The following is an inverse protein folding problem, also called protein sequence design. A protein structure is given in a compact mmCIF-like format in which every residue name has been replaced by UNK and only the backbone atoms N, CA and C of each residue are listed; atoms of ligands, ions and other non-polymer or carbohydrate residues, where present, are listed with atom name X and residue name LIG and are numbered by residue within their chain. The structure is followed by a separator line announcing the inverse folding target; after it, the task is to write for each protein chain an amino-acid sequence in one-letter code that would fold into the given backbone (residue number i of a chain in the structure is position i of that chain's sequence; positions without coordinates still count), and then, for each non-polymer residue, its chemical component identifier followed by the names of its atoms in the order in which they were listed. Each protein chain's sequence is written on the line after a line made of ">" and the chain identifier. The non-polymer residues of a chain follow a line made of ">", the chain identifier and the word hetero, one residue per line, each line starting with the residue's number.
data_IF_014934461606
#
_entry.id   IF_014934461606
#
_cell.length_a   1.000
_cell.length_b   1.000
_cell.length_c   1.000
_cell.angle_alpha   90.00
_cell.angle_beta   90.00
_cell.angle_gamma   90.00
#
_symmetry.space_group_name_H-M   'P 1'
#
loop_
_entity.id
_entity.type
_entity.pdbx_description
1 polymer ?
#
# COMPACT_ATOMS: atom_id res chain seq x y z
N UNK A 1 28.40 7.89 -12.63
CA UNK A 1 26.60 7.29 -12.73
C UNK A 1 26.33 8.04 -11.81
N UNK A 2 25.47 8.75 -11.93
CA UNK A 2 24.60 9.37 -9.87
C UNK A 2 23.19 8.01 -10.03
N UNK A 3 24.14 7.04 -9.12
CA UNK A 3 22.87 6.15 -8.80
C UNK A 3 22.34 6.56 -7.23
N UNK A 4 21.08 7.61 -7.30
CA UNK A 4 20.98 7.72 -5.31
C UNK A 4 19.83 8.92 -5.24
N UNK A 5 18.53 8.68 -5.99
CA UNK A 5 17.41 9.13 -5.75
C UNK A 5 16.43 8.63 -5.18
N UNK A 6 16.03 7.80 -6.04
CA UNK A 6 15.15 7.02 -5.72
C UNK A 6 14.87 5.87 -4.67
N UNK A 7 13.70 5.66 -3.60
CA UNK A 7 13.12 4.32 -3.18
C UNK A 7 12.62 3.56 -3.63
N UNK A 8 13.53 2.31 -2.59
CA UNK A 8 12.56 1.16 -3.13
C UNK A 8 12.16 0.47 -1.85
N UNK A 9 11.13 -0.11 -1.28
CA UNK A 9 10.26 0.02 -0.17
C UNK A 9 9.72 -1.61 -0.68
N UNK A 10 10.07 -3.15 0.24
CA UNK A 10 9.17 -3.90 0.27
C UNK A 10 8.50 -4.32 1.40
N UNK A 11 6.91 -4.40 1.42
CA UNK A 11 6.38 -4.84 2.56
C UNK A 11 5.46 -6.33 2.20
N UNK A 12 5.68 -7.56 3.10
CA UNK A 12 4.99 -8.19 3.59
C UNK A 12 4.25 -8.01 4.07
N UNK A 13 2.77 -8.59 4.32
CA UNK A 13 1.48 -8.31 4.94
C UNK A 13 0.76 -9.64 4.87
N UNK A 14 0.04 -10.38 6.52
CA UNK A 14 -0.25 -11.30 6.57
C UNK A 14 -1.69 -10.98 5.86
N UNK A 15 -2.57 -12.26 5.43
CA UNK A 15 -4.11 -12.52 5.59
C UNK A 15 -4.97 -12.25 7.10
N UNK A 16 -5.79 -11.82 7.11
CA UNK A 16 -6.74 -11.71 8.59
C UNK A 16 -8.13 -12.52 8.09
N UNK A 17 -8.45 -13.16 8.93
CA UNK A 17 -10.15 -14.05 8.31
C UNK A 17 -11.07 -13.30 9.80
N UNK A 18 -12.00 -12.59 9.62
CA UNK A 18 -12.68 -12.62 10.66
C UNK A 18 -13.37 -13.64 11.63
N UNK A 19 -13.59 -13.44 12.69
CA UNK A 19 -14.21 -14.59 13.66
C UNK A 19 -15.62 -13.55 13.94
N UNK A 20 -15.78 -12.48 13.95
CA UNK A 20 -16.93 -11.53 14.11
C UNK A 20 -16.71 -10.86 13.17
N UNK A 21 -17.72 -10.67 12.18
CA UNK A 21 -17.39 -10.16 10.88
C UNK A 21 -17.65 -8.35 11.16
N UNK A 22 -17.34 -7.85 9.91
CA UNK A 22 -17.61 -6.01 9.62
C UNK A 22 -18.31 -6.20 8.92
N UNK A 23 -19.74 -5.50 9.04
CA UNK A 23 -20.88 -5.91 8.08
C UNK A 23 -21.71 -4.12 8.47
N UNK A 24 -21.88 -3.40 7.52
CA UNK A 24 -22.38 -1.79 7.36
C UNK A 24 -21.26 -0.46 7.89
N UNK A 25 -21.63 0.11 6.91
CA UNK A 25 -20.94 1.38 7.52
C UNK A 25 -21.81 2.58 7.92
N UNK A 26 -21.35 2.87 9.06
CA UNK A 26 -21.99 4.09 9.87
C UNK A 26 -21.76 6.05 8.72
N UNK A 27 -20.60 5.97 8.43
CA UNK A 27 -20.10 6.49 7.24
C UNK A 27 -19.27 6.38 6.71
N UNK A 28 -19.45 5.95 5.28
CA UNK A 28 -19.35 5.81 3.60
C UNK A 28 -17.56 6.33 3.47
N UNK A 29 -17.70 7.56 3.54
CA UNK A 29 -16.70 9.03 3.37
C UNK A 29 -15.35 8.32 4.38
N UNK A 30 -15.46 8.32 5.65
CA UNK A 30 -14.59 7.52 6.17
C UNK A 30 -14.54 5.60 6.89
N UNK A 31 -15.21 5.17 6.24
CA UNK A 31 -15.43 3.96 6.14
C UNK A 31 -15.44 3.55 7.33
N UNK A 32 -16.29 3.99 8.48
CA UNK A 32 -16.57 3.75 9.89
C UNK A 32 -17.64 2.77 9.87
N UNK A 33 -17.24 1.95 10.69
CA UNK A 33 -18.17 0.45 11.52
C UNK A 33 -19.03 0.52 11.85
N UNK A 34 -20.17 0.33 11.67
CA UNK A 34 -21.71 0.00 12.46
C UNK A 34 -21.11 -0.72 13.59
N UNK A 35 -20.35 -1.88 13.74
CA UNK A 35 -20.11 -3.08 14.89
C UNK A 35 -18.55 -3.08 14.64
N UNK A 36 -17.76 -3.99 15.92
CA UNK A 36 -16.47 -4.03 16.35
C UNK A 36 -17.01 -5.11 15.63
N UNK A 37 -15.39 -5.63 14.71
CA UNK A 37 -14.72 -6.78 14.55
C UNK A 37 -13.88 -7.48 14.95
N UNK A 38 -13.97 -9.05 15.20
CA UNK A 38 -12.83 -9.66 15.97
C UNK A 38 -12.07 -10.50 14.40
N UNK A 39 -10.42 -10.52 13.93
CA UNK A 39 -10.30 -11.40 12.90
C UNK A 39 -8.78 -11.96 14.03
N UNK A 40 -8.76 -13.09 13.10
CA UNK A 40 -7.54 -13.69 13.55
C UNK A 40 -6.80 -13.42 12.37
N UNK A 41 -4.89 -13.63 12.44
CA UNK A 41 -3.72 -13.73 11.41
C UNK A 41 -3.93 -14.90 11.09
N UNK A 42 -3.30 -15.20 9.82
CA UNK A 42 -2.81 -16.32 9.29
C UNK A 42 -1.34 -16.21 8.60
N UNK A 43 -0.25 -16.57 9.15
CA UNK A 43 0.84 -16.62 8.61
C UNK A 43 1.31 -16.92 7.79
N UNK A 44 0.81 -17.94 7.41
CA UNK A 44 1.45 -18.48 6.46
C UNK A 44 0.73 -17.66 4.76
N UNK A 45 -0.03 -17.15 4.78
CA UNK A 45 -1.04 -16.60 3.55
C UNK A 45 -0.57 -15.09 4.13
N UNK A 46 0.10 -14.94 2.58
CA UNK A 46 0.56 -13.30 2.97
C UNK A 46 0.75 -12.50 1.44
N UNK A 47 0.76 -11.14 1.33
CA UNK A 47 0.94 -10.34 -0.07
C UNK A 47 2.38 -9.93 0.67
N UNK A 48 2.91 -9.62 -0.65
CA UNK A 48 3.75 -9.14 -0.80
C UNK A 48 4.02 -7.93 -1.66
N UNK A 49 4.15 -6.43 -1.26
CA UNK A 49 4.16 -5.23 -2.46
C UNK A 49 5.56 -4.53 -2.49
N UNK A 50 5.98 -4.84 -3.98
CA UNK A 50 7.14 -3.62 -4.07
C UNK A 50 6.71 -2.33 -4.67
N UNK A 51 7.26 -1.41 -3.74
CA UNK A 51 7.09 0.18 -4.11
C UNK A 51 8.48 0.65 -4.43
N UNK A 52 8.08 1.14 -5.72
CA UNK A 52 9.63 2.12 -6.33
C UNK A 52 9.13 3.37 -6.70
N UNK A 53 9.94 4.54 -5.85
CA UNK A 53 9.51 5.43 -6.27
C UNK A 53 10.57 6.31 -7.08
N UNK A 54 11.16 7.18 -7.94
CA UNK A 54 12.03 7.46 -8.55
C UNK A 54 12.34 8.14 -9.70
N UNK A 55 12.95 8.88 -10.11
CA UNK A 55 13.30 9.22 -11.81
C UNK A 55 13.50 8.15 -12.85
N UNK A 56 13.78 7.18 -12.47
CA UNK A 56 14.19 5.57 -13.93
C UNK A 56 12.42 5.30 -13.44
N UNK A 57 11.54 5.79 -12.56
CA UNK A 57 10.27 4.92 -12.93
C UNK A 57 8.81 6.35 -13.97
N UNK A 58 8.38 6.07 -15.31
CA UNK A 58 8.21 6.40 -16.31
C UNK A 58 6.77 7.02 -15.60
N UNK A 59 6.14 6.56 -14.85
CA UNK A 59 4.47 6.27 -15.19
C UNK A 59 4.16 5.33 -13.68
N UNK A 60 2.88 5.95 -13.26
CA UNK A 60 2.42 5.48 -12.39
C UNK A 60 1.93 4.17 -12.48
N UNK A 61 2.05 3.41 -11.71
CA UNK A 61 1.42 1.77 -12.28
C UNK A 61 1.63 0.69 -11.17
N UNK A 62 -0.03 0.05 -11.42
CA UNK A 62 -0.05 -0.80 -10.09
C UNK A 62 -0.09 -2.24 -10.83
N UNK A 63 0.32 -3.42 -10.35
CA UNK A 63 0.21 -4.55 -11.34
C UNK A 63 0.15 -5.88 -9.81
N UNK A 64 -0.70 -6.56 -10.21
CA UNK A 64 -1.29 -7.42 -8.91
C UNK A 64 -0.81 -8.88 -9.66
N UNK A 65 -0.15 -9.87 -8.88
CA UNK A 65 0.55 -11.33 -9.73
C UNK A 65 0.70 -11.12 -10.93
N UNK A 66 0.85 -10.20 -11.65
CA UNK A 66 1.93 -9.94 -12.46
C UNK A 66 0.85 -9.65 -13.63
N UNK A 67 -0.35 -8.78 -13.49
CA UNK A 67 -1.93 -8.50 -13.80
C UNK A 67 -1.81 -6.69 -13.72
N UNK A 68 -1.43 -6.27 -14.81
CA UNK A 68 -1.88 -4.29 -14.54
C UNK A 68 -3.79 -4.17 -14.15
N UNK A 69 -3.20 -2.98 -13.12
CA UNK A 69 -4.76 -3.05 -12.46
C UNK A 69 -4.77 -1.12 -13.35
N UNK A 70 -5.99 -1.05 -13.91
CA UNK A 70 -6.57 -0.01 -14.33
C UNK A 70 -6.42 0.96 -13.45
N UNK A 71 -5.87 2.21 -13.25
CA UNK A 71 -5.45 3.10 -12.00
C UNK A 71 -6.07 4.57 -12.29
N UNK A 72 -6.60 4.42 -13.61
CA UNK A 72 -7.41 6.00 -14.00
C UNK A 72 -8.53 6.21 -13.48
N UNK A 73 -9.15 5.51 -13.31
CA UNK A 73 -10.87 5.29 -12.55
C UNK A 73 -11.15 5.58 -10.55
N UNK A 74 -9.53 5.50 -10.25
CA UNK A 74 -9.95 4.93 -8.73
C UNK A 74 -9.10 5.76 -7.48
N UNK A 75 -10.14 6.38 -7.60
CA UNK A 75 -9.53 7.81 -6.18
C UNK A 75 -8.84 7.07 -5.22
N UNK A 76 -8.64 5.69 -4.93
CA UNK A 76 -8.37 4.84 -4.30
C UNK A 76 -6.70 4.94 -4.43
N UNK A 77 -6.47 4.46 -5.73
CA UNK A 77 -4.73 4.96 -5.86
C UNK A 77 -4.40 6.05 -6.09
N UNK A 78 -5.36 7.05 -6.28
CA UNK A 78 -4.66 8.41 -6.22
C UNK A 78 -4.28 8.95 -4.96
N UNK A 79 -5.34 8.92 -4.17
CA UNK A 79 -4.50 8.37 -2.57
C UNK A 79 -3.56 8.05 -2.24
N UNK A 80 -3.64 6.94 -2.63
CA UNK A 80 -2.16 6.39 -2.09
C UNK A 80 -0.96 6.66 -2.70
N UNK A 81 -1.04 7.29 -4.11
CA UNK A 81 0.38 8.12 -4.94
C UNK A 81 0.73 8.90 -3.88
N UNK A 82 -0.04 9.60 -4.47
CA UNK A 82 -0.34 11.25 -3.08
C UNK A 82 0.78 10.69 -1.60
N UNK A 83 0.35 10.16 -0.94
CA UNK A 83 0.40 9.51 0.48
C UNK A 83 2.05 9.12 -0.04
N UNK A 84 2.09 8.17 -0.65
CA UNK A 84 3.88 7.70 -1.36
C UNK A 84 4.54 8.61 -1.65
N UNK A 85 4.38 10.17 -2.26
CA UNK A 85 4.90 11.40 -2.49
C UNK A 85 5.19 11.99 -1.25
N UNK A 86 4.53 12.15 -0.33
CA UNK A 86 4.25 13.07 0.29
C UNK A 86 5.41 12.89 1.67
N UNK A 87 5.56 11.25 1.82
CA UNK A 87 5.94 10.93 2.95
C UNK A 87 7.69 10.28 2.01
N UNK A 88 7.50 10.46 0.47
CA UNK A 88 8.93 10.53 0.06
C UNK A 88 9.60 11.49 0.06
N UNK A 89 9.17 12.49 0.08
CA UNK A 89 8.86 14.13 -0.07
C UNK A 89 9.86 14.88 1.84
N UNK A 90 9.26 13.97 2.74
CA UNK A 90 9.26 14.60 3.64
C UNK A 90 10.76 13.50 4.63
N UNK A 91 10.79 12.01 3.92
CA UNK A 91 11.95 11.30 4.39
C UNK A 91 13.18 12.40 3.10
N UNK A 92 13.02 12.98 1.87
CA UNK A 92 14.37 13.48 1.25
C UNK A 92 14.58 14.79 2.60
N UNK A 93 13.62 15.45 2.57
CA UNK A 93 13.59 17.00 3.00
C UNK A 93 14.42 16.55 4.83
N UNK A 94 14.26 15.58 5.23
CA UNK A 94 14.91 15.15 6.66
C UNK A 94 16.55 14.91 6.18
N UNK A 95 16.74 13.80 4.95
CA UNK A 95 18.27 14.03 4.69
C UNK A 95 18.81 14.97 3.60
N UNK A 96 18.08 16.27 3.81
CA UNK A 96 18.61 17.80 3.54
C UNK A 96 18.38 17.42 1.78
N UNK A 97 18.02 16.80 0.81
CA UNK A 97 17.73 16.68 -0.36
C UNK A 97 16.64 17.03 -0.81
N UNK A 98 16.22 17.74 -2.07
CA UNK A 98 15.26 18.41 -2.28
C UNK A 98 14.06 17.85 -3.01
N UNK A 99 12.55 18.45 -3.02
CA UNK A 99 11.17 17.32 -3.20
C UNK A 99 11.42 17.32 -4.56
N UNK A 100 10.74 15.82 -4.38
CA UNK A 100 11.03 14.94 -5.97
C UNK A 100 9.67 15.37 -7.41
N UNK A 101 9.72 16.59 -7.36
CA UNK A 101 8.59 17.11 -7.92
C UNK A 101 8.95 16.07 -9.15
N UNK A 102 7.48 15.32 -9.95
CA UNK A 102 7.65 15.00 -11.65
C UNK A 102 8.30 13.56 -11.30
N UNK A 103 8.28 12.83 -9.82
CA UNK A 103 8.58 11.42 -9.49
C UNK A 103 7.46 10.20 -9.65
N UNK A 104 7.69 9.33 -10.44
CA UNK A 104 6.10 8.58 -10.32
C UNK A 104 6.47 7.06 -9.29
N UNK A 105 5.59 6.50 -9.39
CA UNK A 105 5.68 5.07 -8.63
C UNK A 105 4.90 3.99 -9.48
N UNK A 106 6.12 3.03 -9.19
CA UNK A 106 5.39 1.41 -9.18
C UNK A 106 5.23 0.68 -8.16
N UNK A 107 4.02 0.12 -8.21
CA UNK A 107 3.71 -0.51 -7.65
C UNK A 107 3.52 -1.97 -7.76
N UNK A 108 3.94 -3.18 -7.07
CA UNK A 108 4.12 -4.57 -7.67
C UNK A 108 3.99 -5.27 -6.84
N UNK A 109 2.01 -5.65 -6.46
CA UNK A 109 1.70 -7.03 -5.40
C UNK A 109 1.85 -8.23 -5.77
N UNK A 110 2.37 -8.87 -5.01
CA UNK A 110 2.22 -10.54 -5.46
C UNK A 110 1.43 -11.16 -3.73
N UNK A 111 0.24 -12.22 -4.17
CA UNK A 111 -0.13 -13.27 -3.02
C UNK A 111 0.56 -14.83 -3.25
N UNK A 112 1.23 -15.28 -1.97
CA UNK A 112 0.79 -16.58 -2.04
C UNK A 112 -0.02 -17.74 -1.81
N UNK A 113 -1.48 -16.94 -2.50
CA UNK A 113 -2.64 -17.73 -2.08
C UNK A 113 -3.40 -17.73 -3.56
N UNK A 114 -4.16 -18.74 -3.43
CA UNK A 114 -5.10 -18.18 -5.04
C UNK A 114 -6.25 -16.74 -5.10
N UNK A 115 -6.11 -16.38 -5.97
CA UNK A 115 -7.10 -14.92 -6.24
C UNK A 115 -8.71 -15.62 -6.20
N UNK A 116 -8.30 -16.74 -6.84
CA UNK A 116 -9.91 -17.41 -6.26
C UNK A 116 -10.49 -17.70 -5.22
N UNK A 117 -9.89 -18.17 -3.98
CA UNK A 117 -10.18 -18.39 -2.91
C UNK A 117 -11.42 -17.83 -2.21
N UNK A 118 -11.84 -16.40 -2.71
CA UNK A 118 -12.36 -15.75 -1.94
C UNK A 118 -11.83 -14.91 -0.68
N UNK A 119 -10.77 -15.19 -0.58
CA UNK A 119 -9.51 -14.52 0.74
C UNK A 119 -9.93 -12.95 0.50
N UNK A 120 -10.71 -12.28 0.87
CA UNK A 120 -10.68 -10.96 0.97
C UNK A 120 -9.28 -9.93 0.20
N UNK A 121 -9.25 -10.38 -0.96
CA UNK A 121 -7.75 -9.74 -1.64
C UNK A 121 -7.69 -8.28 -1.65
N UNK A 122 -8.92 -7.23 -1.60
CA UNK A 122 -9.30 -5.90 -1.44
C UNK A 122 -8.37 -5.76 -0.25
N UNK A 123 -8.58 -6.42 1.21
CA UNK A 123 -8.37 -6.07 2.21
C UNK A 123 -6.64 -6.09 2.34
N UNK A 124 -6.38 -6.92 2.14
CA UNK A 124 -4.64 -6.88 1.80
C UNK A 124 -3.94 -5.91 1.37
N UNK A 125 -4.79 -5.66 0.07
CA UNK A 125 -4.09 -4.49 -0.60
C UNK A 125 -4.59 -3.68 -0.10
N UNK A 126 -5.75 -3.16 0.90
CA UNK A 126 -5.42 -1.73 0.88
C UNK A 126 -5.75 -1.50 2.22
N UNK A 127 -5.07 -2.28 3.28
CA UNK A 127 -3.84 -2.10 4.45
C UNK A 127 -2.68 -2.36 4.54
N UNK A 128 -2.47 -2.39 3.31
CA UNK A 128 -0.53 -2.79 3.02
C UNK A 128 -0.13 -1.07 2.66
N UNK A 129 -1.00 -0.12 2.50
CA UNK A 129 -0.84 1.36 1.79
C UNK A 129 -0.99 2.17 2.72
N UNK A 130 -1.67 2.73 3.34
CA UNK A 130 -1.30 3.72 4.60
C UNK A 130 -1.32 3.14 5.92
N UNK A 131 -1.44 1.91 6.34
CA UNK A 131 -0.93 1.39 7.72
C UNK A 131 0.38 1.35 7.85
N UNK A 132 1.26 0.75 7.00
CA UNK A 132 2.93 0.36 7.06
C UNK A 132 3.35 1.59 6.90
N UNK A 133 3.09 2.28 5.92
CA UNK A 133 3.94 3.87 5.61
C UNK A 133 3.77 4.53 7.15
N UNK A 134 3.25 4.41 8.22
CA UNK A 134 2.70 5.25 9.09
C UNK A 134 3.34 4.52 10.43
N UNK A 135 3.42 3.07 9.98
CA UNK A 135 3.60 2.04 11.67
C UNK A 135 5.41 2.65 11.04
N UNK A 136 6.15 3.14 9.93
CA UNK A 136 7.37 2.86 9.90
C UNK A 136 7.78 4.34 10.02
N UNK A 137 6.64 5.51 10.43
CA UNK A 137 6.99 6.86 10.78
C UNK A 137 7.59 6.86 12.57
N UNK A 138 6.83 5.46 13.38
CA UNK A 138 7.37 5.20 14.82
C UNK A 138 9.09 5.19 15.01
N UNK A 139 10.02 5.41 15.00
CA UNK A 139 11.01 4.93 15.76
C UNK A 139 10.89 4.19 17.16
N UNK A 140 11.36 3.11 16.65
CA UNK A 140 11.33 2.14 18.04
C UNK A 140 11.69 3.36 19.24
N UNK A 141 10.82 2.78 20.37
CA UNK A 141 11.03 3.33 21.86
C UNK A 141 10.36 1.90 22.29
#
# INVERSE_FOLDING_TARGET
>A
MNRGGGFHITIQAPVNIALIKYWGKRNEELVLPLNDSIAITIDELSATTHITIGPDVSTDSVTLNGVGIDIAGSSRFRNVFQQIREYSSRKRKLKGEHASKGWHTKIESSTNFPTSAGLASSVSTSLLFPAKICCFSSPNR
#
